data_IF_420086174369
#
_entry.id   IF_420086174369
#
_cell.length_a   1.000
_cell.length_b   1.000
_cell.length_c   1.000
_cell.angle_alpha   90.00
_cell.angle_beta   90.00
_cell.angle_gamma   90.00
#
_symmetry.space_group_name_H-M   'P 1'
#
loop_
_entity.id
_entity.type
_entity.pdbx_description
1 polymer ?
#
# COMPACT_ATOMS: atom_id res chain seq x y z
N UNK A 1 2.42 15.50 -20.82
CA UNK A 1 3.77 13.96 -20.36
C UNK A 1 3.21 12.45 -20.44
N UNK A 2 2.07 12.41 -20.60
CA UNK A 2 1.35 11.06 -21.12
C UNK A 2 1.50 10.83 -21.98
N UNK A 3 1.08 11.64 -22.80
CA UNK A 3 1.07 11.79 -24.47
C UNK A 3 2.46 11.44 -24.95
N UNK A 4 3.44 12.53 -24.41
CA UNK A 4 5.09 12.06 -25.09
C UNK A 4 5.76 10.76 -24.66
N UNK A 5 5.12 9.82 -23.37
CA UNK A 5 5.87 8.97 -22.75
C UNK A 5 5.50 7.79 -23.57
N UNK A 6 3.85 8.20 -24.21
CA UNK A 6 3.54 7.26 -25.55
C UNK A 6 4.44 7.03 -26.22
N UNK A 7 4.37 8.11 -26.91
CA UNK A 7 5.28 8.42 -28.18
C UNK A 7 6.84 7.54 -27.96
N UNK A 8 7.44 7.71 -27.04
CA UNK A 8 8.66 6.97 -26.48
C UNK A 8 8.75 6.06 -26.32
N UNK A 9 7.44 5.23 -26.35
CA UNK A 9 6.81 3.81 -26.04
C UNK A 9 6.77 3.20 -24.74
N UNK A 10 6.92 4.26 -23.89
CA UNK A 10 6.68 4.41 -22.54
C UNK A 10 5.07 3.76 -22.28
N UNK A 11 4.61 3.33 -20.74
CA UNK A 11 3.06 3.47 -20.63
C UNK A 11 2.47 5.10 -20.45
N UNK A 12 1.74 5.44 -20.68
CA UNK A 12 0.74 6.19 -20.30
C UNK A 12 0.72 6.56 -18.47
N UNK A 13 0.43 5.47 -18.15
CA UNK A 13 0.63 5.56 -16.55
C UNK A 13 1.71 6.15 -15.77
N UNK A 14 3.07 5.66 -16.29
CA UNK A 14 4.15 6.27 -16.14
C UNK A 14 4.31 8.09 -16.89
N UNK A 15 3.79 8.37 -17.65
CA UNK A 15 4.10 9.81 -17.89
C UNK A 15 2.99 10.98 -16.89
N UNK A 16 1.94 9.82 -16.65
CA UNK A 16 0.89 10.38 -15.50
C UNK A 16 1.65 10.42 -14.13
N UNK A 17 2.48 9.86 -13.72
CA UNK A 17 3.33 9.75 -12.56
C UNK A 17 4.44 10.59 -12.60
N UNK A 18 5.00 10.75 -14.05
CA UNK A 18 6.10 11.87 -13.53
C UNK A 18 5.67 12.96 -13.24
N UNK A 19 4.45 13.56 -14.24
CA UNK A 19 3.96 14.62 -14.49
C UNK A 19 3.36 14.81 -12.56
N UNK A 20 2.89 14.01 -12.11
CA UNK A 20 2.44 13.93 -10.20
C UNK A 20 3.44 14.57 -9.59
N UNK A 21 4.99 13.74 -10.02
CA UNK A 21 6.24 14.22 -9.01
C UNK A 21 6.80 15.74 -9.67
N UNK A 22 6.85 16.35 -10.60
CA UNK A 22 6.69 17.23 -10.79
C UNK A 22 5.99 18.34 -10.34
N UNK A 23 4.39 18.29 -10.25
CA UNK A 23 3.67 18.65 -9.85
C UNK A 23 3.88 18.90 -8.57
N UNK A 24 4.11 17.69 -7.88
CA UNK A 24 4.51 17.68 -6.15
C UNK A 24 5.76 18.81 -5.74
N UNK A 25 6.22 19.35 -6.10
CA UNK A 25 7.18 19.78 -5.99
C UNK A 25 7.69 21.24 -6.69
N UNK A 26 5.98 22.04 -7.13
CA UNK A 26 6.14 23.39 -7.17
C UNK A 26 4.95 23.62 -5.23
N UNK A 27 5.07 24.80 -5.77
CA UNK A 27 4.54 25.72 -4.71
C UNK A 27 3.12 25.72 -4.64
N UNK A 28 2.18 25.13 -6.15
CA UNK A 28 1.00 24.97 -5.53
C UNK A 28 0.52 23.54 -5.89
N UNK A 29 0.85 22.68 -5.26
CA UNK A 29 1.20 21.30 -5.01
C UNK A 29 0.12 21.11 -4.02
N UNK A 30 -0.04 22.00 -3.45
CA UNK A 30 -1.28 21.51 -2.47
C UNK A 30 -3.22 21.92 -2.74
N UNK A 31 -2.75 22.80 -3.79
CA UNK A 31 -3.90 22.96 -4.45
C UNK A 31 -4.24 22.45 -5.81
N UNK A 32 -3.21 22.13 -6.89
CA UNK A 32 -3.35 21.02 -7.19
C UNK A 32 -3.57 19.39 -6.88
N UNK A 33 -3.27 19.45 -6.19
CA UNK A 33 -3.79 18.16 -5.07
C UNK A 33 -5.17 18.27 -5.02
N UNK A 34 -5.31 19.46 -4.59
CA UNK A 34 -6.74 19.17 -3.87
C UNK A 34 -8.03 19.27 -4.96
N UNK A 35 -7.54 19.78 -6.18
CA UNK A 35 -8.39 19.79 -7.44
C UNK A 35 -8.39 18.66 -8.19
N UNK A 36 -7.27 17.51 -7.84
CA UNK A 36 -7.32 16.24 -8.46
C UNK A 36 -8.14 15.68 -7.95
N UNK A 37 -8.27 15.34 -6.34
CA UNK A 37 -8.56 14.29 -5.82
C UNK A 37 -10.45 14.15 -5.99
N UNK A 38 -10.93 15.25 -6.40
CA UNK A 38 -12.15 14.93 -6.97
C UNK A 38 -12.28 13.88 -7.70
N UNK A 39 -11.91 14.45 -8.98
CA UNK A 39 -11.30 13.89 -9.93
C UNK A 39 -10.81 12.49 -10.36
N UNK A 40 -9.94 12.07 -9.76
CA UNK A 40 -9.39 11.10 -8.71
C UNK A 40 -10.40 9.94 -8.43
N UNK A 41 -11.50 10.42 -7.59
CA UNK A 41 -12.30 9.33 -6.90
C UNK A 41 -13.33 9.39 -7.83
N UNK A 42 -13.75 10.12 -8.52
CA UNK A 42 -14.84 10.00 -9.52
C UNK A 42 -14.47 8.43 -10.50
N UNK A 43 -12.86 8.95 -11.25
CA UNK A 43 -12.31 7.74 -11.91
C UNK A 43 -12.28 6.60 -11.32
N UNK A 44 -11.82 6.68 -9.95
CA UNK A 44 -11.50 5.30 -8.90
C UNK A 44 -12.89 4.48 -9.12
N UNK A 45 -14.08 5.46 -8.48
CA UNK A 45 -15.39 5.00 -8.56
C UNK A 45 -16.00 4.06 -10.08
N UNK A 46 -15.54 4.77 -10.83
CA UNK A 46 -15.64 4.47 -12.53
C UNK A 46 -15.20 3.08 -12.79
N UNK A 47 -13.40 3.03 -12.26
CA UNK A 47 -12.89 2.11 -12.33
C UNK A 47 -13.08 0.57 -11.53
N UNK A 48 -13.63 0.60 -10.41
CA UNK A 48 -14.33 -0.45 -9.73
C UNK A 48 -15.73 -0.80 -9.96
N UNK A 49 -16.50 0.17 -10.32
CA UNK A 49 -17.65 -0.14 -10.83
C UNK A 49 -17.40 -1.23 -12.02
N UNK A 50 -16.69 -0.95 -13.19
CA UNK A 50 -16.38 -1.19 -14.26
C UNK A 50 -15.99 -2.44 -14.15
N UNK A 51 -14.87 -2.77 -13.49
CA UNK A 51 -14.27 -4.05 -13.01
C UNK A 51 -15.08 -4.96 -12.63
N UNK A 52 -15.76 -4.32 -11.13
CA UNK A 52 -16.87 -4.77 -11.01
C UNK A 52 -17.84 -5.84 -12.04
N UNK A 53 -18.35 -5.09 -12.49
CA UNK A 53 -19.42 -5.37 -14.07
C UNK A 53 -18.68 -7.19 -14.41
N UNK A 54 -17.19 -7.07 -14.55
CA UNK A 54 -16.17 -7.87 -15.47
C UNK A 54 -16.46 -8.93 -15.09
N UNK A 55 -16.49 -9.09 -13.49
CA UNK A 55 -16.13 -10.53 -12.78
C UNK A 55 -17.72 -10.90 -12.78
N UNK A 56 -17.59 -12.33 -13.29
CA UNK A 56 -19.03 -13.38 -13.61
C UNK A 56 -18.74 -14.00 -12.09
N UNK A 57 -20.31 -13.75 -11.33
CA UNK A 57 -20.41 -14.23 -10.03
C UNK A 57 -20.68 -15.64 -10.10
N UNK A 58 -21.20 -15.93 -11.10
CA UNK A 58 -21.08 -17.55 -11.40
C UNK A 58 -19.82 -18.27 -11.09
N UNK A 59 -18.85 -17.57 -12.09
CA UNK A 59 -17.73 -18.14 -11.84
C UNK A 59 -17.29 -18.25 -10.22
N UNK A 60 -17.42 -16.80 -9.71
CA UNK A 60 -16.74 -16.95 -8.77
C UNK A 60 -17.24 -18.11 -7.39
N UNK A 61 -18.66 -18.37 -7.80
CA UNK A 61 -19.24 -19.46 -6.75
C UNK A 61 -19.16 -20.81 -7.03
N UNK A 62 -19.23 -21.12 -8.65
CA UNK A 62 -18.92 -22.56 -8.80
C UNK A 62 -17.24 -22.87 -8.79
N UNK A 63 -16.24 -22.18 -8.69
CA UNK A 63 -14.84 -22.00 -8.44
C UNK A 63 -14.52 -21.57 -7.07
N UNK A 64 -15.75 -21.11 -6.03
CA UNK A 64 -15.10 -20.80 -4.78
C UNK A 64 -13.41 -21.17 -4.00
N UNK A 65 -13.60 -22.41 -4.12
CA UNK A 65 -12.50 -23.24 -3.70
C UNK A 65 -10.97 -22.61 -4.21
N UNK A 66 -10.92 -22.87 -5.71
CA UNK A 66 -9.64 -21.80 -6.13
C UNK A 66 -9.29 -20.59 -6.29
N UNK A 67 -10.67 -19.78 -6.58
CA UNK A 67 -10.73 -18.70 -6.15
C UNK A 67 -9.57 -18.46 -4.74
N UNK A 68 -10.34 -19.01 -3.51
CA UNK A 68 -10.54 -18.60 -1.85
C UNK A 68 -8.58 -19.21 -2.26
N UNK A 69 -8.34 -20.54 -2.57
CA UNK A 69 -6.84 -20.66 -2.62
C UNK A 69 -6.17 -19.97 -3.05
N UNK A 70 -6.15 -19.08 -4.34
CA UNK A 70 -5.28 -18.38 -4.84
C UNK A 70 -5.60 -16.81 -3.79
N UNK A 71 -6.40 -16.28 -3.59
CA UNK A 71 -6.53 -14.87 -2.77
C UNK A 71 -5.56 -14.84 -1.53
N UNK A 72 -5.82 -16.66 -0.80
CA UNK A 72 -4.82 -16.86 0.23
C UNK A 72 -3.49 -17.08 0.23
N UNK A 73 -3.05 -17.73 -0.82
CA UNK A 73 -1.71 -17.88 -1.41
C UNK A 73 -1.06 -16.48 -1.62
N UNK A 74 -1.59 -15.86 -2.83
CA UNK A 74 -1.24 -14.14 -2.90
C UNK A 74 -1.00 -13.66 -0.97
N UNK A 75 -2.25 -13.62 -0.54
CA UNK A 75 -2.00 -12.61 1.06
C UNK A 75 -0.77 -13.25 1.60
N UNK A 76 -0.76 -14.69 1.80
CA UNK A 76 0.49 -15.18 2.80
C UNK A 76 1.75 -15.08 2.29
N UNK A 77 1.71 -15.28 1.32
CA UNK A 77 2.92 -15.42 0.07
C UNK A 77 3.64 -14.03 0.30
N UNK A 78 2.69 -13.04 0.01
CA UNK A 78 3.15 -12.03 -0.23
C UNK A 78 3.82 -10.96 1.07
N UNK A 79 2.61 -11.79 1.79
CA UNK A 79 2.58 -10.89 3.45
C UNK A 79 4.44 -11.66 3.87
N UNK A 80 4.35 -12.83 4.03
CA UNK A 80 5.20 -13.31 4.08
C UNK A 80 6.75 -13.18 3.27
N UNK A 81 6.88 -12.77 1.87
CA UNK A 81 8.16 -12.40 1.53
C UNK A 81 8.06 -10.78 1.76
N UNK A 82 7.36 -9.89 1.97
CA UNK A 82 7.67 -8.25 2.08
C UNK A 82 7.60 -8.54 3.71
N UNK A 83 7.32 -8.91 4.91
CA UNK A 83 7.69 -8.99 5.65
C UNK A 83 8.96 -9.76 6.26
N UNK A 84 9.27 -10.83 5.36
CA UNK A 84 10.76 -11.35 5.95
C UNK A 84 11.85 -10.23 5.09
N UNK A 85 11.54 -10.09 4.21
CA UNK A 85 12.57 -8.56 3.54
C UNK A 85 12.68 -7.42 4.42
N UNK A 86 11.57 -6.92 4.98
CA UNK A 86 11.41 -5.68 5.70
C UNK A 86 12.62 -6.45 7.13
N UNK A 87 12.12 -7.43 7.82
CA UNK A 87 12.66 -7.91 8.88
C UNK A 87 14.25 -8.50 8.29
N UNK A 88 14.88 -8.65 7.32
CA UNK A 88 16.53 -8.89 6.86
C UNK A 88 16.72 -7.21 6.50
N UNK A 89 16.09 -6.27 6.77
CA UNK A 89 16.66 -4.73 6.70
C UNK A 89 16.39 -4.55 7.98
N UNK A 90 16.37 -5.36 8.97
CA UNK A 90 16.12 -5.01 10.40
C UNK A 90 15.78 -4.21 11.23
N UNK A 91 14.35 -4.43 10.26
CA UNK A 91 12.99 -3.17 10.89
C UNK A 91 12.29 -4.55 12.03
N UNK A 92 12.48 -4.48 13.16
CA UNK A 92 12.24 -5.73 14.19
C UNK A 92 10.38 -5.31 14.75
N UNK A 93 10.05 -4.37 14.65
CA UNK A 93 8.22 -3.76 15.24
C UNK A 93 7.41 -3.93 14.69
N UNK A 94 6.76 -3.28 14.65
CA UNK A 94 5.22 -3.18 13.50
C UNK A 94 5.54 -3.08 11.85
N UNK A 95 6.61 -2.31 11.56
CA UNK A 95 7.27 -2.00 10.05
C UNK A 95 6.76 -3.56 9.40
N UNK A 96 7.44 -5.19 9.66
CA UNK A 96 7.03 -6.20 8.89
C UNK A 96 6.02 -6.51 8.82
N UNK A 97 4.92 -5.89 9.42
CA UNK A 97 3.54 -6.74 9.68
C UNK A 97 2.77 -5.65 8.43
N UNK A 98 3.20 -4.07 8.78
CA UNK A 98 2.40 -3.06 7.98
C UNK A 98 3.19 -2.96 6.66
N UNK A 99 3.89 -3.75 6.64
CA UNK A 99 4.57 -3.57 4.92
C UNK A 99 4.01 -5.05 4.24
N UNK A 100 4.14 -6.09 5.19
CA UNK A 100 3.81 -7.36 4.49
C UNK A 100 2.54 -7.40 4.23
N UNK A 101 1.26 -6.99 5.11
CA UNK A 101 -0.04 -7.01 4.88
C UNK A 101 -0.52 -5.43 4.27
N UNK A 102 0.11 -4.75 4.41
CA UNK A 102 -0.28 -3.54 3.56
C UNK A 102 -0.18 -3.40 1.97
N UNK A 103 0.91 -4.37 1.55
CA UNK A 103 1.20 -4.35 0.42
C UNK A 103 1.07 -5.91 -0.33
N UNK A 104 0.13 -6.46 0.40
CA UNK A 104 -0.01 -8.19 0.06
C UNK A 104 -0.92 -7.77 -0.97
N UNK A 105 -1.78 -6.98 -1.40
CA UNK A 105 -2.75 -6.74 -2.42
C UNK A 105 -2.45 -7.04 -3.86
N UNK A 106 -3.49 -7.14 -4.59
CA UNK A 106 -3.03 -7.44 -6.28
C UNK A 106 -3.51 -6.07 -6.71
N UNK A 107 -2.44 -5.55 -7.50
CA UNK A 107 -2.52 -4.23 -8.49
C UNK A 107 -3.13 -4.53 -9.47
N UNK A 108 -3.80 -3.24 -9.81
CA UNK A 108 -4.69 -2.78 -11.05
C UNK A 108 -3.87 -3.14 -11.97
N UNK A 109 -2.60 -3.46 -12.52
CA UNK A 109 -1.57 -3.36 -13.78
C UNK A 109 -2.19 -4.83 -13.74
N UNK A 110 -2.93 -5.73 -13.23
CA UNK A 110 -2.69 -7.00 -13.35
C UNK A 110 -4.39 -7.27 -14.10
N UNK A 111 -4.80 -6.26 -14.28
CA UNK A 111 -5.99 -6.58 -14.83
C UNK A 111 -5.95 -5.89 -16.46
N UNK A 112 -4.66 -5.12 -16.61
CA UNK A 112 -4.02 -5.07 -18.23
C UNK A 112 -3.45 -5.98 -18.71
N UNK A 113 -2.68 -6.60 -18.05
CA UNK A 113 -1.94 -7.66 -18.12
C UNK A 113 -2.40 -9.37 -18.57
N UNK A 114 -3.74 -9.26 -17.58
CA UNK A 114 -5.07 -10.81 -17.61
C UNK A 114 -5.70 -10.25 -19.36
N UNK A 115 -6.07 -8.98 -19.48
CA UNK A 115 -6.92 -8.85 -20.40
C UNK A 115 -5.93 -8.63 -21.98
N UNK A 116 -4.66 -8.46 -21.72
CA UNK A 116 -3.67 -8.31 -22.55
C UNK A 116 -3.48 -10.08 -23.41
N UNK A 117 -3.03 -10.71 -22.03
CA UNK A 117 -2.55 -11.96 -22.64
C UNK A 117 -3.86 -12.92 -22.97
N UNK A 118 -4.86 -12.59 -22.57
CA UNK A 118 -6.70 -13.25 -23.34
C UNK A 118 -6.76 -12.97 -24.71
N UNK A 119 -6.10 -10.76 -24.28
CA UNK A 119 -6.60 -11.04 -26.12
C UNK A 119 -4.98 -11.83 -27.28
N UNK A 120 -3.87 -11.59 -26.89
CA UNK A 120 -3.19 -12.25 -27.09
C UNK A 120 -3.29 -13.94 -27.35
N UNK A 121 -4.19 -14.57 -26.96
CA UNK A 121 -4.56 -16.19 -26.69
C UNK A 121 -3.76 -17.20 -26.12
N UNK A 122 -2.65 -16.01 -24.96
CA UNK A 122 -1.65 -16.56 -23.96
C UNK A 122 -2.65 -17.19 -22.76
N UNK A 123 -3.84 -16.94 -22.37
CA UNK A 123 -4.43 -16.50 -21.71
C UNK A 123 -5.72 -17.37 -21.71
N UNK A 124 -6.02 -18.89 -21.51
CA UNK A 124 -7.37 -18.95 -21.24
C UNK A 124 -8.74 -18.37 -20.73
N UNK A 125 -9.54 -18.38 -20.99
CA UNK A 125 -10.83 -17.61 -20.46
C UNK A 125 -11.14 -18.19 -19.19
N UNK A 126 -10.95 -19.27 -18.49
CA UNK A 126 -10.88 -19.84 -17.39
C UNK A 126 -9.18 -19.27 -16.45
N UNK A 127 -8.80 -18.73 -16.75
CA UNK A 127 -7.60 -18.39 -16.31
C UNK A 127 -7.22 -16.69 -16.01
N UNK A 128 -8.21 -16.40 -17.01
CA UNK A 128 -8.75 -14.95 -16.84
C UNK A 128 -9.71 -14.36 -15.94
N UNK A 129 -10.77 -15.31 -15.78
CA UNK A 129 -11.54 -15.12 -14.64
C UNK A 129 -11.08 -15.61 -13.44
N UNK A 130 -10.31 -17.13 -13.41
CA UNK A 130 -9.78 -16.77 -11.81
C UNK A 130 -8.73 -15.54 -11.86
N UNK A 131 -7.99 -14.83 -12.68
CA UNK A 131 -7.09 -13.75 -12.05
C UNK A 131 -8.11 -12.84 -12.22
N UNK A 132 -8.63 -12.29 -12.78
CA UNK A 132 -9.64 -11.27 -12.70
C UNK A 132 -10.26 -11.64 -11.25
N UNK A 133 -11.21 -12.38 -11.13
CA UNK A 133 -11.96 -12.53 -9.73
C UNK A 133 -11.37 -12.31 -8.42
N UNK A 134 -10.22 -13.30 -8.73
CA UNK A 134 -9.07 -13.03 -7.35
C UNK A 134 -8.56 -11.94 -6.94
N UNK A 135 -7.92 -11.15 -8.02
CA UNK A 135 -7.66 -9.69 -7.75
C UNK A 135 -9.06 -8.54 -7.64
N UNK A 136 -10.19 -9.18 -7.86
CA UNK A 136 -11.20 -8.04 -7.34
C UNK A 136 -11.37 -8.42 -5.31
N UNK A 137 -11.43 -9.71 -5.62
CA UNK A 137 -11.37 -9.85 -4.03
C UNK A 137 -10.21 -10.16 -3.08
N UNK A 138 -9.16 -9.98 -3.80
CA UNK A 138 -7.80 -8.87 -2.69
C UNK A 138 -7.89 -7.77 -2.91
N UNK A 139 -8.79 -7.31 -3.67
CA UNK A 139 -8.76 -5.24 -3.74
C UNK A 139 -9.79 -5.15 -2.69
N UNK A 140 -10.78 -5.59 -2.76
CA UNK A 140 -11.85 -6.12 -1.81
C UNK A 140 -11.46 -5.88 -0.23
N UNK A 141 -10.92 -6.93 -0.20
CA UNK A 141 -10.59 -7.48 1.55
C UNK A 141 -9.47 -6.75 1.61
N UNK A 142 -8.55 -6.18 0.87
CA UNK A 142 -7.24 -5.80 1.51
C UNK A 142 -7.59 -4.22 2.39
N UNK A 143 -8.23 -3.59 2.91
CA UNK A 143 -8.56 -2.98 3.98
C UNK A 143 -8.60 -3.72 5.39
N UNK A 144 -9.46 -4.99 4.54
CA UNK A 144 -9.37 -5.85 6.46
C UNK A 144 -8.15 -6.60 6.89
N UNK A 145 -7.63 -7.40 5.62
CA UNK A 145 -5.90 -7.16 5.69
C UNK A 145 -4.76 -6.58 6.11
N UNK A 146 -5.13 -5.50 6.07
CA UNK A 146 -4.25 -4.16 6.19
C UNK A 146 -4.61 -3.82 8.03
N UNK A 147 -5.42 -3.60 8.05
CA UNK A 147 -6.41 -3.27 9.22
C UNK A 147 -5.70 -4.37 10.46
N UNK A 148 -5.57 -5.60 10.04
CA UNK A 148 -5.22 -6.87 10.71
C UNK A 148 -4.00 -6.85 11.32
N UNK A 149 -2.94 -5.29 10.40
CA UNK A 149 -1.77 -5.67 10.76
C UNK A 149 -1.24 -4.64 11.87
N UNK A 150 -1.75 -4.31 12.45
CA UNK A 150 -1.62 -3.65 14.17
C UNK A 150 -1.94 -4.37 15.03
N UNK A 151 -2.97 -5.09 15.01
CA UNK A 151 -2.81 -5.96 16.08
C UNK A 151 -2.30 -7.64 15.86
N UNK A 152 -2.09 -8.13 14.84
CA UNK A 152 -1.15 -8.83 15.03
C UNK A 152 0.75 -8.86 14.88
N UNK A 153 0.70 -7.45 14.46
CA UNK A 153 2.41 -7.00 15.19
C UNK A 153 1.77 -7.01 16.68
N UNK A 154 0.82 -6.07 17.63
CA UNK A 154 0.71 -6.14 18.94
C UNK A 154 0.98 -7.37 19.47
N UNK A 155 -0.06 -8.36 19.21
CA UNK A 155 -0.04 -9.80 19.66
C UNK A 155 1.74 -10.33 19.67
N UNK A 156 2.04 -9.87 18.51
CA UNK A 156 3.69 -10.86 18.26
C UNK A 156 4.75 -9.89 19.15
N UNK A 157 4.49 -8.49 18.95
CA UNK A 157 5.66 -7.88 20.46
C UNK A 157 5.08 -8.44 21.83
N UNK A 158 4.02 -8.81 22.05
CA UNK A 158 3.80 -9.47 23.47
C UNK A 158 4.20 -10.73 23.53
N UNK A 159 4.59 -11.64 22.56
CA UNK A 159 5.28 -13.02 22.96
C UNK A 159 6.46 -13.10 22.34
N UNK A 160 7.06 -11.81 22.05
CA UNK A 160 8.49 -12.39 21.67
C UNK A 160 8.73 -10.82 22.87
N UNK A 161 9.75 -11.57 23.80
CA UNK A 161 10.12 -10.49 24.86
C UNK A 161 10.55 -9.42 24.33
N UNK A 162 10.39 -8.08 25.11
CA UNK A 162 10.68 -6.56 24.31
C UNK A 162 12.10 -7.02 23.89
N UNK A 163 12.00 -6.71 22.38
CA UNK A 163 13.72 -6.21 22.28
C UNK A 163 13.94 -4.67 22.73
N UNK A 164 14.72 -5.07 23.90
CA UNK A 164 15.52 -3.33 24.26
C UNK A 164 16.04 -2.86 23.08
N UNK A 165 14.14 -1.99 22.58
CA UNK A 165 14.95 -0.86 22.04
C UNK A 165 15.71 -0.55 23.21
N UNK A 166 17.20 0.10 22.75
CA UNK A 166 18.13 0.67 23.84
C UNK A 166 17.31 1.80 24.41
N UNK A 167 17.21 1.43 25.85
CA UNK A 167 16.27 1.93 27.08
C UNK A 167 16.78 3.56 26.69
N UNK A 168 15.64 4.86 26.14
CA UNK A 168 16.33 6.10 25.84
C UNK A 168 17.43 6.76 27.17
N UNK A 169 18.40 6.86 25.87
CA UNK A 169 19.72 6.87 26.85
C UNK A 169 19.48 7.68 27.93
N UNK A 170 19.87 7.39 28.84
CA UNK A 170 19.08 7.87 30.46
C UNK A 170 19.32 9.55 30.03
N UNK A 171 18.38 10.26 30.37
CA UNK A 171 18.26 11.79 30.42
C UNK A 171 19.00 11.87 31.60
N UNK A 172 20.41 12.93 30.75
CA UNK A 172 21.34 13.41 31.63
C UNK A 172 20.86 13.63 32.92
N UNK A 173 21.51 13.26 33.89
CA UNK A 173 21.11 13.41 35.42
C UNK A 173 21.73 14.61 35.73
N UNK A 174 22.08 15.28 35.17
CA UNK A 174 23.04 16.86 35.04
C UNK A 174 21.69 18.05 34.78
N UNK A 175 20.56 17.76 34.58
CA UNK A 175 19.41 18.83 34.03
C UNK A 175 19.46 19.93 35.30
N UNK A 176 20.06 21.12 35.13
CA UNK A 176 19.54 22.27 36.17
C UNK A 176 18.40 22.53 36.07
N UNK A 177 18.07 22.84 37.49
CA UNK A 177 16.57 22.98 37.81
C UNK A 177 15.79 24.06 37.65
N UNK A 178 14.77 23.89 36.77
CA UNK A 178 14.24 24.70 35.76
C UNK A 178 14.33 24.49 34.05
N UNK A 179 14.96 23.41 33.58
CA UNK A 179 15.06 23.29 32.01
C UNK A 179 14.21 22.62 31.34
N UNK A 180 13.20 22.74 30.48
CA UNK A 180 12.77 22.21 29.70
C UNK A 180 13.56 21.42 28.68
N UNK A 181 12.95 20.22 28.76
CA UNK A 181 13.24 19.37 28.05
C UNK A 181 12.17 18.79 26.42
N UNK A 182 12.53 19.62 24.97
CA UNK A 182 11.28 19.23 24.01
C UNK A 182 12.27 18.32 23.41
N UNK A 183 11.60 17.11 23.47
CA UNK A 183 11.57 15.26 22.75
C UNK A 183 10.61 16.07 21.35
N UNK A 184 11.90 17.02 20.21
CA UNK A 184 11.35 16.47 18.72
C UNK A 184 11.45 17.91 18.13
N UNK A 185 12.54 18.21 17.66
CA UNK A 185 12.49 19.57 16.89
C UNK A 185 11.74 19.76 15.50
N UNK A 186 10.83 19.09 15.21
CA UNK A 186 9.50 19.69 14.10
C UNK A 186 9.05 20.72 13.96
N UNK A 187 7.78 21.17 13.13
CA UNK A 187 7.25 22.44 13.20
C UNK A 187 6.58 22.88 14.82
N UNK A 188 6.08 22.03 15.10
CA UNK A 188 5.75 22.63 16.59
C UNK A 188 6.35 22.31 17.39
N UNK A 189 7.40 21.63 17.72
CA UNK A 189 8.57 21.87 18.59
C UNK A 189 9.55 22.88 18.35
N UNK A 190 9.76 23.30 17.11
CA UNK A 190 10.51 24.68 16.94
C UNK A 190 9.74 25.83 17.80
N UNK A 191 8.19 26.06 17.87
CA UNK A 191 7.40 26.85 18.23
C UNK A 191 7.28 26.74 19.38
N UNK A 192 7.03 26.08 20.43
CA UNK A 192 7.30 25.48 21.55
C UNK A 192 8.26 25.62 22.66
N UNK A 193 9.41 25.94 21.37
CA UNK A 193 11.18 25.57 22.06
C UNK A 193 11.06 27.42 21.98
N UNK A 194 10.46 28.02 21.02
CA UNK A 194 10.18 29.91 21.07
C UNK A 194 9.98 30.70 21.58
N UNK A 195 8.56 30.31 22.35
CA UNK A 195 7.84 30.67 23.82
C UNK A 195 8.62 30.04 25.28
N UNK A 196 8.80 29.46 25.22
CA UNK A 196 9.48 28.67 26.62
C UNK A 196 10.84 29.31 26.90
#
# INVERSE_FOLDING_TARGET
>A
MGYATQSAGLSFALGAFVAGLILSESEFSHQALSDVVPVRDIFGLLFFVTVGMLVDPRYALSHAAQVASVVALTFVGKALILGGVARAFGYVNMAPWIVGLGLSQIGEFSFVLARTGLASGLLSKATYDLALTSTVLTMALSPVVSGLALPLGRAWQKWRKPVQTAAPSALPQDVPPGHVIVAGYGRSGKVAAGIL
#
